data_IF_532215107683
#
_entry.id   IF_532215107683
#
_cell.length_a   1.000
_cell.length_b   1.000
_cell.length_c   1.000
_cell.angle_alpha   90.00
_cell.angle_beta   90.00
_cell.angle_gamma   90.00
#
_symmetry.space_group_name_H-M   'P 1'
#
loop_
_entity.id
_entity.type
_entity.pdbx_description
1 polymer ?
#
# COMPACT_ATOMS: atom_id res chain seq x y z
N UNK A 1 -15.70 22.47 11.91
CA UNK A 1 -16.33 21.51 12.10
C UNK A 1 -15.94 20.52 10.67
N UNK A 2 -15.12 19.47 10.65
CA UNK A 2 -15.21 18.61 9.38
C UNK A 2 -16.38 17.88 9.02
N UNK A 3 -16.57 17.59 7.64
CA UNK A 3 -17.87 17.43 7.46
C UNK A 3 -17.86 15.77 7.20
N UNK A 4 -18.75 15.31 6.93
CA UNK A 4 -18.76 13.69 7.30
C UNK A 4 -18.19 13.08 6.43
N UNK A 5 -18.34 13.95 4.69
CA UNK A 5 -17.66 13.55 3.28
C UNK A 5 -16.21 13.46 3.81
N UNK A 6 -15.50 14.54 4.74
CA UNK A 6 -13.93 14.95 4.54
C UNK A 6 -13.23 13.53 5.76
N UNK A 7 -14.50 12.99 6.56
CA UNK A 7 -14.58 12.02 7.87
C UNK A 7 -13.74 10.71 7.20
N UNK A 8 -15.01 10.65 5.94
CA UNK A 8 -15.16 9.29 5.46
C UNK A 8 -13.95 9.06 4.13
N UNK A 9 -13.28 10.06 3.82
CA UNK A 9 -12.38 10.36 3.45
C UNK A 9 -10.80 10.35 4.09
N UNK A 10 -10.81 10.59 5.24
CA UNK A 10 -10.01 10.24 6.16
C UNK A 10 -9.86 8.62 6.53
N UNK A 11 -10.79 8.09 6.76
CA UNK A 11 -11.04 6.64 7.33
C UNK A 11 -10.51 5.90 6.05
N UNK A 12 -10.84 6.04 5.09
CA UNK A 12 -10.53 5.18 3.70
C UNK A 12 -9.38 5.24 3.38
N UNK A 13 -8.66 6.86 3.79
CA UNK A 13 -7.44 6.63 3.35
C UNK A 13 -6.04 6.30 4.29
N UNK A 14 -6.92 6.06 5.60
CA UNK A 14 -6.00 5.27 6.13
C UNK A 14 -6.43 3.92 6.20
N UNK A 15 -7.64 3.31 5.73
CA UNK A 15 -7.57 1.96 5.01
C UNK A 15 -6.64 1.80 4.08
N UNK A 16 -6.89 2.32 3.09
CA UNK A 16 -5.94 2.51 1.69
C UNK A 16 -4.13 2.33 2.30
N UNK A 17 -3.79 3.37 3.12
CA UNK A 17 -2.39 3.03 3.64
C UNK A 17 -2.40 1.69 4.42
N UNK A 18 -3.06 1.08 5.08
CA UNK A 18 -3.15 -0.23 6.11
C UNK A 18 -2.80 -1.49 4.46
N UNK A 19 -3.60 -1.42 3.76
CA UNK A 19 -3.67 -2.40 2.53
C UNK A 19 -2.20 -2.01 1.55
N UNK A 20 -1.77 -0.90 1.45
CA UNK A 20 -0.86 -0.70 0.55
C UNK A 20 0.70 -1.89 1.51
N UNK A 21 0.41 -1.33 3.08
CA UNK A 21 1.79 -2.11 3.94
C UNK A 21 1.72 -3.70 3.56
N UNK A 22 0.23 -4.21 4.02
CA UNK A 22 -0.12 -5.13 4.17
C UNK A 22 0.66 -6.06 2.20
N UNK A 23 0.18 -5.25 1.40
CA UNK A 23 0.92 -5.78 -0.06
C UNK A 23 2.54 -6.19 -0.04
N UNK A 24 3.06 -4.48 0.49
CA UNK A 24 4.48 -4.51 0.81
C UNK A 24 5.39 -5.96 1.36
N UNK A 25 4.25 -6.14 2.92
CA UNK A 25 4.93 -7.52 3.61
C UNK A 25 4.17 -8.81 3.14
N UNK A 26 3.08 -9.15 2.50
CA UNK A 26 2.96 -10.02 1.61
C UNK A 26 4.24 -10.16 0.59
N UNK A 27 4.87 -9.41 0.00
CA UNK A 27 5.42 -9.30 -1.24
C UNK A 27 7.10 -9.88 -0.77
N UNK A 28 6.93 -9.37 0.25
CA UNK A 28 8.48 -9.55 0.97
C UNK A 28 8.45 -11.16 1.78
N UNK A 29 7.62 -11.46 1.91
CA UNK A 29 7.15 -12.93 2.64
C UNK A 29 7.17 -13.75 1.64
N UNK A 30 6.75 -13.72 0.71
CA UNK A 30 6.53 -14.60 -0.78
C UNK A 30 8.05 -14.55 -1.44
N UNK A 31 8.83 -13.44 -1.66
CA UNK A 31 9.97 -13.80 -2.08
C UNK A 31 11.15 -14.56 -1.18
N UNK A 32 10.88 -14.06 0.21
CA UNK A 32 11.30 -15.17 1.10
C UNK A 32 11.12 -16.60 0.82
N UNK A 33 9.89 -17.35 0.85
CA UNK A 33 9.46 -18.54 0.84
C UNK A 33 9.67 -19.04 -0.92
N UNK A 34 9.63 -18.42 -2.09
CA UNK A 34 10.37 -18.82 -3.23
C UNK A 34 11.93 -18.78 -3.01
N UNK A 35 12.19 -17.98 -2.35
CA UNK A 35 14.09 -18.24 -2.35
C UNK A 35 14.59 -19.91 -1.51
N UNK A 36 13.36 -19.83 -0.64
CA UNK A 36 13.85 -21.08 0.16
C UNK A 36 12.93 -22.48 -0.26
N UNK A 37 12.16 -22.62 -1.51
CA UNK A 37 10.85 -23.62 -1.47
C UNK A 37 11.29 -23.38 -3.51
N UNK A 38 12.22 -23.83 -4.00
CA UNK A 38 12.09 -23.43 -5.59
C UNK A 38 11.29 -24.23 -6.39
N UNK A 39 10.35 -25.46 -5.61
CA UNK A 39 9.30 -25.92 -6.00
C UNK A 39 8.18 -24.58 -6.10
N UNK A 40 7.61 -24.02 -5.48
CA UNK A 40 6.46 -23.40 -4.87
C UNK A 40 7.08 -21.63 -5.68
N UNK A 41 6.01 -21.41 -6.80
CA UNK A 41 6.13 -20.04 -7.60
C UNK A 41 5.53 -18.70 -6.64
N UNK A 42 6.04 -18.03 -7.10
CA UNK A 42 5.08 -16.83 -7.05
C UNK A 42 3.63 -17.07 -7.51
N UNK A 43 3.40 -17.28 -8.56
CA UNK A 43 2.17 -17.76 -9.08
C UNK A 43 1.17 -18.85 -8.38
N UNK A 44 1.99 -19.27 -7.48
CA UNK A 44 0.78 -20.05 -6.31
C UNK A 44 0.87 -19.35 -5.11
N UNK A 45 1.21 -18.47 -5.04
CA UNK A 45 0.42 -17.44 -4.24
C UNK A 45 0.18 -16.06 -4.62
N UNK A 46 0.42 -15.25 -5.75
CA UNK A 46 -0.22 -14.31 -6.37
C UNK A 46 -1.81 -14.45 -6.43
N UNK A 47 -2.09 -15.57 -7.00
CA UNK A 47 -3.81 -15.91 -7.15
C UNK A 47 -4.97 -15.57 -5.62
N UNK A 48 -4.51 -16.63 -4.90
CA UNK A 48 -5.33 -16.23 -3.81
C UNK A 48 -4.93 -14.89 -3.04
N UNK A 49 -4.15 -14.06 -3.09
CA UNK A 49 -4.10 -13.12 -1.93
C UNK A 49 -3.78 -12.17 -3.05
N UNK A 50 -3.77 -11.92 -4.23
CA UNK A 50 -4.48 -11.00 -5.22
C UNK A 50 -5.75 -10.58 -5.62
N UNK A 51 -6.46 -11.55 -5.12
CA UNK A 51 -8.10 -12.03 -5.40
C UNK A 51 -8.26 -11.33 -4.17
N UNK A 52 -8.01 -11.34 -3.11
CA UNK A 52 -8.57 -10.49 -1.63
C UNK A 52 -8.20 -9.64 -1.51
N UNK A 53 -6.92 -9.25 -1.73
CA UNK A 53 -6.33 -7.77 -1.27
C UNK A 53 -6.42 -6.79 -2.09
N UNK A 54 -6.38 -7.61 -4.10
CA UNK A 54 -6.78 -6.39 -4.98
C UNK A 54 -7.83 -5.79 -4.99
N UNK A 55 -8.95 -6.81 -4.82
CA UNK A 55 -10.72 -6.18 -4.27
C UNK A 55 -10.60 -4.90 -3.23
N UNK A 56 -10.04 -5.58 -2.80
CA UNK A 56 -9.95 -4.58 -1.01
C UNK A 56 -9.06 -2.86 -2.03
N UNK A 57 -8.24 -3.19 -2.11
CA UNK A 57 -7.88 -1.80 -2.54
C UNK A 57 -8.32 -1.04 -3.99
N UNK A 58 -9.03 -2.14 -4.92
CA UNK A 58 -9.54 -1.64 -6.13
C UNK A 58 -10.80 -0.79 -5.23
N UNK A 59 -11.09 -1.33 -4.24
CA UNK A 59 -12.71 -0.88 -4.06
C UNK A 59 -12.55 0.22 -2.96
N UNK A 60 -11.98 0.42 -2.31
CA UNK A 60 -11.05 1.87 -1.72
C UNK A 60 -10.51 2.87 -2.18
N UNK A 61 -9.93 2.34 -3.28
CA UNK A 61 -9.20 3.14 -4.84
C UNK A 61 -10.86 3.90 -5.46
N UNK A 62 -11.93 3.21 -5.49
CA UNK A 62 -13.11 3.98 -6.31
C UNK A 62 -13.56 4.68 -5.35
N UNK A 63 -13.34 4.62 -4.18
CA UNK A 63 -14.51 5.09 -3.03
C UNK A 63 -13.67 6.71 -2.59
N UNK A 64 -12.86 6.45 -2.32
CA UNK A 64 -11.84 8.13 -1.88
C UNK A 64 -11.47 8.67 -3.55
N UNK A 65 -11.09 8.38 -4.56
CA UNK A 65 -10.83 9.06 -5.78
C UNK A 65 -9.58 8.96 -5.99
N UNK A 66 -9.02 9.11 -7.62
CA UNK A 66 -7.68 8.91 -8.16
C UNK A 66 -6.65 9.85 -7.45
N UNK A 67 -7.43 10.98 -6.67
CA UNK A 67 -6.51 12.05 -6.23
C UNK A 67 -5.95 11.86 -5.25
N UNK A 68 -6.61 11.31 -4.07
CA UNK A 68 -6.33 10.88 -2.63
C UNK A 68 -5.43 9.28 -2.88
N UNK A 69 -5.74 8.01 -3.79
CA UNK A 69 -4.61 7.33 -3.97
C UNK A 69 -3.23 8.04 -4.40
N UNK A 70 -2.95 9.35 -5.77
CA UNK A 70 -1.95 9.59 -5.65
C UNK A 70 -1.65 10.36 -4.62
N UNK A 71 -2.12 11.06 -3.81
CA UNK A 71 -1.45 11.59 -2.52
C UNK A 71 -0.49 10.23 -1.31
N UNK A 72 -1.38 9.06 -1.19
CA UNK A 72 -1.04 8.33 -0.65
C UNK A 72 0.39 7.64 -0.78
N UNK A 73 -0.10 7.52 -2.20
CA UNK A 73 1.27 6.26 -3.23
C UNK A 73 2.54 7.59 -2.81
N UNK A 74 2.17 8.67 -3.01
CA UNK A 74 3.24 9.83 -3.09
C UNK A 74 4.01 10.01 -1.19
N UNK A 75 3.32 10.04 -0.70
CA UNK A 75 3.91 9.76 0.89
C UNK A 75 4.21 8.33 1.11
N UNK A 76 4.30 7.26 0.44
CA UNK A 76 4.84 6.22 0.68
C UNK A 76 5.80 5.67 -0.31
N UNK A 77 6.13 6.55 -1.03
CA UNK A 77 7.75 6.55 -2.29
C UNK A 77 8.20 7.66 -0.87
N UNK A 78 7.99 8.57 -0.04
CA UNK A 78 8.67 9.27 0.31
C UNK A 78 9.20 8.31 1.50
N UNK A 79 9.33 7.36 1.73
CA UNK A 79 10.54 6.92 2.32
C UNK A 79 11.95 7.75 2.39
N UNK A 80 12.40 7.99 3.74
CA UNK A 80 13.50 8.59 3.70
C UNK A 80 14.55 7.74 3.24
N UNK A 81 15.85 7.65 1.97
CA UNK A 81 16.12 6.98 2.04
C UNK A 81 17.17 7.83 3.15
N UNK A 82 17.52 6.26 4.11
CA UNK A 82 18.56 6.37 5.27
C UNK A 82 20.25 7.78 4.75
N UNK A 83 20.03 7.34 3.46
CA UNK A 83 20.70 8.19 3.08
C UNK A 83 20.51 10.09 2.57
N UNK A 84 19.24 10.22 2.60
CA UNK A 84 18.73 11.82 2.56
C UNK A 84 19.57 12.66 3.52
N UNK A 85 20.26 13.61 3.60
CA UNK A 85 20.58 14.73 4.43
C UNK A 85 19.79 15.50 4.10
N UNK A 86 18.92 16.16 5.23
CA UNK A 86 18.12 17.06 4.55
C UNK A 86 18.64 18.70 5.47
N UNK A 87 19.19 19.51 4.68
CA UNK A 87 19.60 20.63 5.00
C UNK A 87 18.52 21.57 4.85
N UNK A 88 18.22 22.24 6.27
CA UNK A 88 17.24 23.41 6.61
C UNK A 88 18.10 24.76 6.15
N UNK A 89 17.37 25.21 5.30
CA UNK A 89 17.86 26.71 4.53
C UNK A 89 17.21 27.66 5.79
N UNK A 90 18.22 28.53 6.49
CA UNK A 90 17.84 29.06 7.45
C UNK A 90 17.50 30.79 6.66
#
# INVERSE_FOLDING_TARGET
MKTEEMKHNEVLTGILVKLCECEKDFMEQVKIICERNPTVTYDDHENQFYSGLGECLSAVGFFIGEWAIRAVYKEMELEPNPNTITFEAK
#
